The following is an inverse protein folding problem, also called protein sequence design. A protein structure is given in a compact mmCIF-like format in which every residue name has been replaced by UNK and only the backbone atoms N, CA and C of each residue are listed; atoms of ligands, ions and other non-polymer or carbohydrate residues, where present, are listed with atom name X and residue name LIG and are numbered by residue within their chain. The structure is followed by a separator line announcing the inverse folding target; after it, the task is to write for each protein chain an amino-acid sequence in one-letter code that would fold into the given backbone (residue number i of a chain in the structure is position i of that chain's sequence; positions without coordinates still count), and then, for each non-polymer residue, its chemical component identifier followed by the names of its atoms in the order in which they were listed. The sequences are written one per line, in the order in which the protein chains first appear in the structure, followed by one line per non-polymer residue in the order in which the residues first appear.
data_IF_281335235379
#
_entry.id   IF_281335235379
#
_cell.length_a   1.000
_cell.length_b   1.000
_cell.length_c   1.000
_cell.angle_alpha   90.00
_cell.angle_beta   90.00
_cell.angle_gamma   90.00
#
_symmetry.space_group_name_H-M   'P 1'
#
loop_
_entity.id
_entity.type
_entity.pdbx_description
1 polymer ?
#
# COMPACT_ATOMS: atom_id res chain seq x y z
N UNK A 1 17.96 -1.87 2.04
CA UNK A 1 16.56 -1.39 1.33
C UNK A 1 15.80 -1.85 2.10
N UNK A 2 15.22 -1.15 2.77
CA UNK A 2 13.89 -1.30 3.76
C UNK A 2 12.58 -1.56 2.75
N UNK A 3 12.00 -2.19 2.93
CA UNK A 3 10.63 -2.79 1.75
C UNK A 3 9.76 -3.14 3.18
N UNK A 4 8.53 -2.64 2.30
CA UNK A 4 7.44 -2.23 3.32
C UNK A 4 6.27 -2.68 1.62
N UNK A 5 5.00 -3.58 2.12
CA UNK A 5 3.58 -3.80 1.74
C UNK A 5 2.32 -2.86 2.67
N UNK A 6 2.05 -2.09 1.33
CA UNK A 6 0.67 -1.67 1.85
C UNK A 6 -0.05 -2.16 1.50
N UNK A 7 -0.83 -2.49 2.37
CA UNK A 7 -2.67 -2.98 2.43
C UNK A 7 -3.30 -2.10 3.08
N UNK A 8 -5.11 -2.26 3.38
CA UNK A 8 -6.15 -1.67 3.51
C UNK A 8 -6.77 -2.48 4.58
N UNK A 9 -7.69 -1.65 4.96
CA UNK A 9 -8.84 -2.35 5.40
C UNK A 9 -10.23 -2.65 4.18
N UNK A 10 -10.16 -1.70 3.07
CA UNK A 10 -10.84 -1.50 1.94
C UNK A 10 -10.22 -1.19 0.44
N UNK A 11 -11.87 -0.86 -0.05
CA UNK A 11 -10.65 -0.03 -1.18
C UNK A 11 -11.17 1.11 -1.28
N UNK A 12 -10.27 2.33 -1.57
CA UNK A 12 -11.03 4.15 -2.13
C UNK A 12 -10.83 4.42 -0.32
N UNK A 13 -9.73 4.03 0.59
CA UNK A 13 -9.71 4.39 1.68
C UNK A 13 -8.48 5.22 2.00
N UNK A 14 -7.96 5.69 0.07
CA UNK A 14 -6.54 6.54 0.22
C UNK A 14 -5.63 5.64 0.27
N UNK A 15 -5.20 4.30 -0.07
CA UNK A 15 -3.75 3.40 0.21
C UNK A 15 -2.71 4.42 -0.16
N UNK A 16 -3.07 4.50 -1.86
CA UNK A 16 -2.22 5.81 -2.67
C UNK A 16 -1.48 6.43 -2.30
N UNK A 17 -2.61 7.59 -1.50
CA UNK A 17 -2.58 8.73 -0.53
C UNK A 17 -1.48 8.55 0.38
N UNK A 18 -1.70 7.42 1.22
CA UNK A 18 -0.66 7.31 2.78
C UNK A 18 0.56 6.95 1.63
N UNK A 19 0.57 5.81 0.75
CA UNK A 19 1.76 4.82 0.28
C UNK A 19 2.40 6.59 -0.43
N UNK A 20 1.92 7.78 -0.98
CA UNK A 20 2.95 8.77 -1.27
C UNK A 20 2.80 9.65 -0.33
N UNK A 21 2.45 9.60 0.81
CA UNK A 21 3.03 10.60 1.88
C UNK A 21 4.18 9.67 2.84
N UNK A 22 4.41 8.59 2.52
CA UNK A 22 5.39 7.49 3.30
C UNK A 22 6.53 7.82 2.24
N UNK A 23 6.24 8.05 0.99
CA UNK A 23 7.60 8.47 0.06
C UNK A 23 7.83 9.85 0.54
N UNK A 24 6.94 10.54 0.29
CA UNK A 24 7.32 12.02 0.16
C UNK A 24 8.25 12.58 1.94
N UNK A 25 7.28 11.75 2.89
CA UNK A 25 7.99 11.88 4.38
C UNK A 25 9.66 11.68 4.37
N UNK A 26 10.16 10.58 3.58
CA UNK A 26 11.56 10.13 3.35
C UNK A 26 11.99 10.43 2.59
N UNK A 27 11.57 10.90 1.69
CA UNK A 27 12.20 12.03 0.17
C UNK A 27 12.70 12.89 0.61
N UNK A 28 11.87 13.93 1.98
CA UNK A 28 12.17 15.01 2.28
C UNK A 28 13.47 14.62 3.71
N UNK A 29 13.16 13.67 4.28
CA UNK A 29 14.39 13.52 5.47
C UNK A 29 15.69 13.18 4.69
N UNK A 30 15.95 13.09 3.41
CA UNK A 30 17.04 12.75 2.32
C UNK A 30 17.31 11.80 2.19
N UNK A 31 16.12 10.41 1.59
CA UNK A 31 16.62 9.05 1.64
C UNK A 31 16.11 8.90 0.02
N UNK A 32 16.73 8.06 -0.76
CA UNK A 32 16.09 7.48 -2.12
C UNK A 32 14.85 6.31 -1.59
N UNK A 33 13.55 6.43 -2.25
CA UNK A 33 12.42 6.33 -2.09
C UNK A 33 11.72 6.01 -3.51
N UNK A 34 11.33 4.60 -3.23
CA UNK A 34 10.39 4.39 -4.41
C UNK A 34 9.19 3.59 -4.42
N UNK A 35 8.30 3.56 -5.10
CA UNK A 35 7.05 2.54 -4.51
C UNK A 35 7.03 2.06 -5.75
N UNK A 36 6.35 0.76 -5.46
CA UNK A 36 5.89 -0.02 -6.72
C UNK A 36 4.25 -0.41 -6.49
N UNK A 37 3.35 -1.18 -7.39
CA UNK A 37 2.18 -1.31 -7.26
C UNK A 37 2.13 -2.66 -8.11
N UNK A 38 2.39 -3.92 -8.13
CA UNK A 38 2.51 -5.01 -8.93
C UNK A 38 1.14 -5.15 -9.56
N UNK A 39 -0.34 -5.08 -8.98
CA UNK A 39 -1.25 -5.05 -9.81
C UNK A 39 -2.03 -4.00 -9.80
N UNK A 40 -2.46 -3.08 -10.88
CA UNK A 40 -3.61 -2.34 -11.22
C UNK A 40 -4.33 -2.49 -12.28
N UNK A 41 -5.70 -2.29 -12.00
CA UNK A 41 -6.92 -2.10 -12.84
C UNK A 41 -7.55 -0.46 -12.79
N UNK A 42 -8.26 -0.18 -13.68
CA UNK A 42 -8.35 0.67 -13.85
C UNK A 42 -7.78 1.43 -14.90
N UNK A 43 -6.70 1.14 -15.47
CA UNK A 43 -5.61 1.83 -16.28
C UNK A 43 -6.09 2.22 -17.60
N UNK A 44 -5.49 3.22 -18.22
CA UNK A 44 -5.51 3.95 -19.17
C UNK A 44 -4.37 4.39 -20.07
N UNK A 45 -4.22 4.32 -21.47
CA UNK A 45 -3.55 4.44 -22.53
C UNK A 45 -3.04 6.20 -22.28
N UNK A 46 -1.81 6.47 -21.61
CA UNK A 46 -1.52 7.83 -22.15
C UNK A 46 -0.19 8.05 -22.64
N UNK A 47 0.30 8.67 -23.59
CA UNK A 47 1.83 8.70 -24.45
C UNK A 47 1.78 7.00 -24.92
N UNK A 48 1.08 6.28 -25.34
CA UNK A 48 1.31 5.12 -25.93
C UNK A 48 1.42 3.93 -24.59
N UNK A 49 1.50 4.24 -23.50
CA UNK A 49 1.69 3.28 -22.21
C UNK A 49 0.19 3.11 -21.20
N UNK A 50 -0.06 2.04 -21.02
CA UNK A 50 -0.83 1.85 -20.33
C UNK A 50 -0.63 2.04 -18.74
N UNK A 51 -1.31 2.94 -18.18
CA UNK A 51 -0.52 3.64 -17.11
C UNK A 51 -1.95 3.37 -15.38
N UNK A 52 -2.41 3.08 -14.21
CA UNK A 52 -3.08 3.78 -13.62
C UNK A 52 -3.04 5.19 -13.19
N UNK A 53 -3.74 5.83 -12.63
CA UNK A 53 -3.34 7.13 -11.69
C UNK A 53 -3.08 6.85 -10.51
N UNK A 54 -3.29 5.98 -9.73
CA UNK A 54 -2.02 5.13 -8.49
C UNK A 54 -0.84 5.41 -8.48
N UNK A 55 -0.72 4.63 -10.04
CA UNK A 55 1.22 4.31 -10.06
C UNK A 55 1.73 5.50 -10.68
N UNK A 56 0.91 6.50 -11.41
CA UNK A 56 1.57 7.98 -11.85
C UNK A 56 1.99 8.81 -10.56
N UNK A 57 0.78 8.81 -9.45
CA UNK A 57 1.27 9.35 -8.78
C UNK A 57 2.33 8.62 -7.57
N UNK A 58 2.65 7.54 -7.76
CA UNK A 58 3.38 6.82 -7.06
C UNK A 58 4.64 7.18 -7.63
N UNK A 59 4.63 6.98 -8.94
CA UNK A 59 5.70 7.59 -9.90
C UNK A 59 6.40 9.02 -9.58
N UNK A 60 5.37 9.89 -9.54
CA UNK A 60 5.56 11.60 -9.21
C UNK A 60 6.12 11.67 -8.22
N UNK A 61 6.28 11.01 -6.75
CA UNK A 61 6.71 11.51 -5.52
C UNK A 61 8.01 10.76 -5.27
N UNK A 62 8.19 9.75 -5.95
CA UNK A 62 9.37 8.47 -6.02
C UNK A 62 10.37 9.55 -6.77
N UNK A 63 11.69 9.29 -5.74
CA UNK A 63 12.88 10.41 -6.14
C UNK A 63 14.16 9.52 -6.68
N UNK A 64 13.62 8.20 -7.48
CA UNK A 64 14.51 7.65 -8.27
C UNK A 64 13.72 7.13 -9.12
N UNK A 65 14.82 6.89 -10.43
CA UNK A 65 14.24 6.54 -11.66
C UNK A 65 14.19 5.11 -12.10
N UNK A 66 12.67 4.76 -12.06
CA UNK A 66 12.61 3.66 -12.09
C UNK A 66 11.62 3.15 -13.21
N UNK A 67 11.76 2.50 -14.70
CA UNK A 67 10.65 1.97 -15.38
C UNK A 67 9.27 1.46 -14.84
N UNK A 68 8.53 2.21 -15.53
CA UNK A 68 6.95 1.95 -15.47
C UNK A 68 6.65 0.53 -15.30
N UNK A 69 6.76 0.11 -16.33
CA UNK A 69 6.85 -1.10 -16.06
C UNK A 69 7.25 -2.20 -14.87
N UNK A 70 8.23 -1.97 -14.14
CA UNK A 70 8.65 -2.88 -13.50
C UNK A 70 8.14 -2.01 -11.96
N UNK A 71 7.43 -0.85 -11.88
CA UNK A 71 7.08 -0.25 -10.84
C UNK A 71 5.62 -1.26 -10.86
N UNK A 72 4.94 -1.73 -12.38
CA UNK A 72 3.82 -1.94 -12.58
C UNK A 72 3.58 -3.10 -13.75
N UNK A 73 4.07 -4.45 -13.06
CA UNK A 73 3.56 -5.72 -14.18
C UNK A 73 2.56 -5.83 -14.60
N UNK A 74 1.44 -5.75 -13.57
CA UNK A 74 0.01 -6.52 -14.36
C UNK A 74 -0.52 -5.20 -14.39
N UNK A 75 -1.42 -4.67 -15.24
CA UNK A 75 -1.59 -3.61 -15.66
C UNK A 75 -3.17 -4.44 -16.67
N UNK A 76 -4.24 -3.91 -16.00
CA UNK A 76 -5.64 -3.90 -16.60
C UNK A 76 -6.76 -2.39 -16.64
N UNK A 77 -6.97 -2.17 -17.84
CA UNK A 77 -7.83 -1.53 -18.62
C UNK A 77 -9.15 -1.03 -17.39
N UNK A 78 -9.59 -2.50 -17.50
CA UNK A 78 -11.16 -2.65 -16.84
C UNK A 78 -11.34 -2.07 -15.40
N UNK A 79 -11.78 -1.46 -14.71
CA UNK A 79 -11.87 -1.22 -13.00
C UNK A 79 -12.74 -2.19 -12.70
N UNK A 80 -12.91 -3.90 -12.50
CA UNK A 80 -12.81 -4.56 -11.83
C UNK A 80 -12.42 -5.23 -11.06
N UNK A 81 -12.38 -6.66 -10.35
CA UNK A 81 -11.98 -7.10 -9.33
C UNK A 81 -10.89 -7.86 -10.06
N UNK A 82 -9.46 -7.60 -9.34
CA UNK A 82 -8.35 -8.43 -9.79
C UNK A 82 -8.58 -9.40 -10.43
N UNK A 83 -9.25 -10.58 -9.66
CA UNK A 83 -9.30 -12.06 -10.17
C UNK A 83 -9.85 -12.44 -11.63
N UNK A 84 -11.06 -11.41 -11.73
CA UNK A 84 -11.73 -11.21 -12.79
C UNK A 84 -10.66 -11.21 -14.17
N UNK A 85 -9.95 -9.64 -13.84
CA UNK A 85 -9.60 -9.05 -14.59
C UNK A 85 -8.38 -10.70 -15.31
N UNK A 86 -7.62 -10.96 -14.09
CA UNK A 86 -6.25 -11.95 -14.46
C UNK A 86 -7.32 -13.33 -15.45
N UNK A 87 -8.22 -13.47 -15.28
CA UNK A 87 -9.25 -14.67 -15.68
C UNK A 87 -9.09 -14.20 -17.37
N UNK A 88 -10.14 -12.83 -17.17
CA UNK A 88 -10.39 -12.37 -18.80
C UNK A 88 -9.17 -12.00 -19.67
N UNK A 89 -7.82 -11.88 -19.11
CA UNK A 89 -6.71 -11.37 -19.85
C UNK A 89 -5.60 -12.91 -20.01
N UNK A 90 -6.68 -14.29 -19.80
CA UNK A 90 -5.45 -14.97 -19.53
C UNK A 90 -4.24 -15.15 -19.00
N UNK A 91 -4.05 -14.67 -17.63
CA UNK A 91 -2.88 -13.72 -17.21
C UNK A 91 -2.65 -14.57 -15.90
N UNK A 92 -1.58 -14.80 -15.30
CA UNK A 92 -1.10 -15.88 -14.38
C UNK A 92 -0.25 -14.72 -13.11
N UNK A 93 -0.12 -14.71 -11.75
CA UNK A 93 0.41 -13.76 -11.19
C UNK A 93 2.14 -14.54 -11.35
N UNK A 94 2.82 -14.05 -11.77
CA UNK A 94 4.52 -14.80 -11.71
C UNK A 94 5.08 -13.92 -10.26
N UNK A 95 4.97 -14.42 -9.41
CA UNK A 95 5.80 -14.34 -8.02
C UNK A 95 7.64 -13.88 -8.35
N UNK A 96 8.13 -15.03 -9.30
CA UNK A 96 9.34 -14.78 -9.90
C UNK A 96 9.51 -13.50 -10.48
N UNK A 97 8.85 -13.22 -11.71
CA UNK A 97 8.60 -11.28 -11.80
C UNK A 97 8.75 -10.39 -10.89
N UNK A 98 8.16 -10.53 -10.08
CA UNK A 98 8.21 -9.46 -8.66
C UNK A 98 9.41 -9.48 -8.30
N UNK A 99 9.50 -10.71 -7.68
CA UNK A 99 11.38 -10.46 -7.20
C UNK A 99 12.26 -10.66 -7.69
N UNK A 100 11.87 -10.38 -9.00
CA UNK A 100 12.74 -9.95 -9.73
C UNK A 100 13.34 -8.21 -9.94
N UNK A 101 12.14 -7.79 -10.18
CA UNK A 101 11.86 -6.24 -10.43
C UNK A 101 12.39 -6.03 -8.69
N UNK A 102 11.63 -6.52 -7.66
CA UNK A 102 12.39 -6.15 -6.52
C UNK A 102 13.60 -6.28 -6.23
N UNK A 103 14.52 -7.31 -6.57
CA UNK A 103 15.82 -7.32 -6.50
C UNK A 103 16.68 -6.21 -7.37
N UNK A 104 16.35 -5.87 -8.59
CA UNK A 104 16.52 -4.78 -9.39
C UNK A 104 16.67 -3.24 -9.16
N UNK A 105 15.81 -3.55 -7.44
CA UNK A 105 15.71 -1.84 -6.90
C UNK A 105 16.67 -2.18 -5.67
N UNK A 106 17.16 -3.31 -5.13
CA UNK A 106 18.31 -3.02 -3.92
C UNK A 106 19.16 -2.10 -3.81
N UNK A 107 19.71 -1.74 -4.76
CA UNK A 107 20.73 -1.24 -4.90
C UNK A 107 20.59 0.55 -5.45
N UNK A 108 19.28 0.67 -5.43
CA UNK A 108 18.99 2.26 -6.13
C UNK A 108 18.03 3.22 -5.38
N UNK A 109 17.77 2.03 -4.30
CA UNK A 109 17.14 2.90 -2.70
C UNK A 109 17.44 2.44 -1.61
N UNK A 110 16.89 3.45 -0.87
CA UNK A 110 16.74 2.96 0.72
C UNK A 110 15.57 2.21 0.88
N UNK A 111 14.89 2.84 0.73
CA UNK A 111 12.96 2.33 0.92
C UNK A 111 12.31 2.31 -0.22
N UNK A 112 11.25 1.45 -0.27
CA UNK A 112 10.51 0.40 -0.69
C UNK A 112 9.07 0.49 -0.69
N UNK A 113 8.18 0.85 -1.25
CA UNK A 113 6.68 0.98 -0.23
C UNK A 113 5.97 -0.20 -1.27
N UNK A 114 5.48 -1.29 -1.77
CA UNK A 114 5.06 -2.37 -2.49
C UNK A 114 2.85 -2.17 -2.12
N UNK A 115 2.50 -1.06 -3.01
CA UNK A 115 1.04 -1.03 -2.58
C UNK A 115 0.01 -1.96 -2.93
N UNK A 116 -0.19 -2.68 -2.63
CA UNK A 116 -1.82 -3.38 -2.68
C UNK A 116 -2.73 -3.26 -3.52
N UNK A 117 -3.37 -4.26 -4.10
CA UNK A 117 -4.88 -3.59 -4.71
C UNK A 117 -5.83 -3.96 -3.69
N UNK A 118 -6.87 -3.19 -3.62
CA UNK A 118 -8.29 -3.09 -2.58
C UNK A 118 -8.05 -3.51 -1.28
N UNK A 119 -8.44 -4.62 -0.58
CA UNK A 119 -7.77 -4.62 0.88
C UNK A 119 -6.91 -5.59 0.76
N UNK A 120 -6.31 -6.68 2.04
CA UNK A 120 -6.18 -7.20 2.28
C UNK A 120 -6.13 -8.32 2.01
N UNK A 121 -7.23 -9.11 1.98
CA UNK A 121 -7.93 -10.40 1.24
C UNK A 121 -8.11 -10.64 0.16
N UNK A 122 -7.93 -9.25 -0.84
CA UNK A 122 -8.71 -9.64 -1.97
C UNK A 122 -7.75 -10.68 -3.03
N UNK A 123 -8.74 -11.41 -3.75
CA UNK A 123 -8.23 -12.13 -4.24
C UNK A 123 -7.65 -11.93 -6.12
N UNK A 124 -6.52 -12.04 -6.02
CA UNK A 124 -5.18 -11.87 -7.39
C UNK A 124 -5.82 -13.08 -8.48
N UNK A 125 -5.92 -14.32 -8.37
CA UNK A 125 -6.00 -15.13 -8.80
C UNK A 125 -7.66 -16.09 -8.00
N UNK A 126 -8.32 -17.00 -8.93
CA UNK A 126 -9.11 -17.69 -8.22
C UNK A 126 -8.56 -18.92 -7.16
N UNK A 127 -7.06 -18.44 -6.77
CA UNK A 127 -6.46 -19.59 -5.93
C UNK A 127 -5.27 -18.69 -5.47
N UNK A 128 -5.21 -18.00 -5.57
CA UNK A 128 -4.55 -16.77 -5.28
C UNK A 128 -4.81 -15.10 -4.45
N UNK A 129 -4.42 -14.56 -3.22
CA UNK A 129 -4.88 -13.83 -2.90
C UNK A 129 -3.42 -12.28 -2.68
N UNK A 130 -4.02 -11.42 -2.45
CA UNK A 130 -2.82 -10.37 -1.57
C UNK A 130 -2.59 -10.75 -0.74
N UNK A 131 -2.62 -11.74 0.06
CA UNK A 131 -2.23 -11.97 1.35
C UNK A 131 -0.97 -13.08 1.17
N UNK A 132 -1.72 -13.98 0.24
CA UNK A 132 -0.77 -14.89 -0.29
C UNK A 132 0.55 -14.10 -0.84
N UNK A 133 0.21 -13.18 -1.64
CA UNK A 133 1.59 -12.15 -2.35
C UNK A 133 2.29 -11.77 -1.26
N UNK A 134 1.90 -11.50 -0.24
CA UNK A 134 2.88 -10.55 1.09
C UNK A 134 3.43 -12.04 1.33
N UNK A 135 2.71 -12.99 1.63
CA UNK A 135 3.53 -14.44 2.32
C UNK A 135 4.50 -15.11 1.36
N UNK A 136 4.17 -14.94 -0.06
CA UNK A 136 5.17 -15.01 -0.91
C UNK A 136 6.78 -14.34 -0.89
N UNK A 137 6.46 -12.83 -0.53
CA UNK A 137 7.59 -12.03 -0.60
C UNK A 137 8.10 -11.76 0.61
N UNK A 138 7.64 -12.35 1.41
CA UNK A 138 7.75 -12.68 2.97
C UNK A 138 8.51 -10.96 3.56
N UNK A 139 7.60 -10.32 3.23
CA UNK A 139 7.48 -8.61 3.44
C UNK A 139 6.54 -8.26 4.74
N UNK A 140 7.13 -7.10 5.37
CA UNK A 140 6.28 -6.78 7.02
C UNK A 140 5.09 -5.55 5.97
N UNK A 141 4.23 -5.81 6.80
CA UNK A 141 3.03 -4.74 6.25
C UNK A 141 3.00 -3.63 6.89
N UNK A 142 2.34 -2.71 6.50
CA UNK A 142 2.01 -1.15 6.94
C UNK A 142 0.38 -1.58 6.60
N UNK A 143 -0.68 -1.20 7.74
CA UNK A 143 -1.97 -1.06 7.27
C UNK A 143 -2.85 -0.02 7.19
N UNK A 144 -3.34 0.68 6.00
CA UNK A 144 -4.34 1.73 5.94
C UNK A 144 -5.11 1.52 6.36
N UNK A 145 -5.42 2.18 7.33
CA UNK A 145 -7.19 2.12 8.14
C UNK A 145 -8.27 3.15 7.67
N UNK A 146 -8.79 3.52 6.49
CA UNK A 146 -10.09 4.40 6.45
C UNK A 146 -10.75 4.44 7.49
N UNK A 147 -10.49 5.67 8.17
CA UNK A 147 -11.46 5.98 9.11
C UNK A 147 -12.77 6.20 8.79
N UNK A 148 -14.14 5.92 9.03
CA UNK A 148 -15.39 6.06 8.79
C UNK A 148 -16.43 5.05 9.28
N UNK A 149 -17.45 5.63 9.34
CA UNK A 149 -18.63 4.22 10.17
C UNK A 149 -18.23 2.92 10.07
N UNK A 150 -18.16 1.74 10.87
CA UNK A 150 -17.64 0.70 10.63
C UNK A 150 -15.88 0.01 10.51
N UNK A 151 -14.70 1.09 10.55
CA UNK A 151 -14.11 1.13 10.47
C UNK A 151 -13.41 -0.01 11.29
N UNK A 152 -13.68 0.10 12.43
CA UNK A 152 -13.29 -0.70 13.76
C UNK A 152 -13.16 -2.09 13.71
N UNK A 153 -14.55 -2.67 12.81
CA UNK A 153 -14.82 -4.20 12.18
C UNK A 153 -13.99 -4.36 11.55
N UNK A 154 -13.72 -3.91 10.36
CA UNK A 154 -13.00 -4.05 9.54
C UNK A 154 -11.54 -3.66 9.78
N UNK A 155 -11.28 -2.51 10.98
CA UNK A 155 -9.27 -3.06 10.97
C UNK A 155 -9.10 -3.95 11.89
N UNK A 156 -9.64 -4.53 12.66
CA UNK A 156 -9.65 -5.37 13.69
C UNK A 156 -9.57 -6.88 12.74
N UNK A 157 -10.70 -7.12 11.72
CA UNK A 157 -10.41 -8.33 11.39
C UNK A 157 -9.22 -8.20 10.21
N UNK A 158 -9.03 -7.53 9.83
CA UNK A 158 -7.98 -7.21 9.18
C UNK A 158 -6.48 -7.82 9.25
N UNK A 159 -6.64 -7.21 10.76
CA UNK A 159 -5.32 -6.89 11.70
C UNK A 159 -5.72 -8.83 12.14
N UNK A 160 -6.61 -9.58 12.90
CA UNK A 160 -6.54 -10.89 12.70
C UNK A 160 -6.34 -11.73 11.73
N UNK A 161 -6.81 -11.21 10.45
CA UNK A 161 -6.32 -11.86 9.68
C UNK A 161 -4.68 -12.14 9.01
N UNK A 162 -3.85 -11.10 9.50
CA UNK A 162 -2.56 -10.81 9.59
C UNK A 162 -1.84 -11.72 10.39
N UNK A 163 -2.66 -11.71 11.24
CA UNK A 163 -1.49 -12.14 12.33
C UNK A 163 -1.68 -13.62 12.31
N UNK A 164 -3.08 -14.00 11.81
CA UNK A 164 -3.20 -15.59 11.85
C UNK A 164 -2.65 -16.11 10.63
N UNK A 165 -2.14 -15.58 9.65
CA UNK A 165 -1.24 -15.95 8.60
C UNK A 165 0.29 -15.71 9.26
N UNK A 166 0.43 -15.45 10.51
CA UNK A 166 1.92 -15.46 10.76
C UNK A 166 2.67 -13.87 10.51
N UNK A 167 1.99 -13.39 9.74
CA UNK A 167 2.74 -11.95 8.82
C UNK A 167 3.05 -10.37 9.65
N UNK A 168 3.67 -10.03 9.82
CA UNK A 168 4.47 -8.80 10.58
C UNK A 168 3.34 -7.67 10.11
N UNK A 169 2.58 -7.42 10.71
CA UNK A 169 2.32 -6.01 11.04
C UNK A 169 3.40 -4.90 11.94
N UNK A 170 4.07 -4.46 10.82
CA UNK A 170 4.99 -3.70 11.53
C UNK A 170 4.63 -1.89 11.99
N UNK A 171 2.96 -1.43 11.40
CA UNK A 171 2.37 -0.53 11.52
C UNK A 171 0.88 -0.52 11.06
N UNK A 172 0.05 1.06 11.01
CA UNK A 172 -1.06 1.29 10.47
C UNK A 172 -1.30 2.79 10.59
N UNK A 173 -1.68 3.32 9.81
CA UNK A 173 -1.78 4.74 9.78
C UNK A 173 -3.70 5.08 9.56
N UNK A 174 -3.93 5.63 10.07
CA UNK A 174 -5.61 5.74 10.41
C UNK A 174 -5.60 7.42 9.36
N UNK A 175 -6.50 6.85 8.64
CA UNK A 175 -6.61 7.71 7.11
C UNK A 175 -7.75 8.07 7.93
N UNK A 176 -8.42 9.33 7.78
CA UNK A 176 -9.60 10.09 7.66
C UNK A 176 -10.37 10.54 6.44
N UNK A 177 -11.23 9.56 6.23
CA UNK A 177 -11.89 9.73 4.75
C UNK A 177 -13.42 10.46 4.25
N UNK A 178 -13.27 10.45 5.66
CA UNK A 178 -14.86 11.13 5.95
C UNK A 178 -14.47 12.36 6.58
N UNK A 179 -14.54 13.47 6.32
CA UNK A 179 -14.72 14.83 6.35
C UNK A 179 -15.74 15.32 7.97
N UNK A 180 -17.25 14.10 7.74
CA UNK A 180 -17.95 14.61 8.43
C UNK A 180 -18.25 13.49 9.83
N UNK A 181 -17.30 13.04 9.52
CA UNK A 181 -18.00 11.23 10.82
C UNK A 181 -17.50 12.13 12.08
N UNK A 182 -18.93 11.34 13.21
CA UNK A 182 -18.72 11.51 14.31
C UNK A 182 -18.17 10.82 15.16
N UNK A 183 -17.42 11.33 16.13
CA UNK A 183 -16.35 10.44 17.09
C UNK A 183 -15.50 9.76 16.64
N UNK A 184 -14.71 10.51 15.34
CA UNK A 184 -12.93 10.53 14.83
C UNK A 184 -12.03 9.95 15.96
N UNK A 185 -12.28 10.83 16.54
CA UNK A 185 -10.89 10.76 18.06
C UNK A 185 -11.01 9.86 18.58
N UNK A 186 -12.07 9.30 18.78
CA UNK A 186 -12.69 7.87 20.09
C UNK A 186 -12.24 6.82 19.31
N UNK A 187 -12.70 6.48 17.91
CA UNK A 187 -12.66 5.44 16.70
C UNK A 187 -10.98 5.39 16.54
N UNK A 188 -10.24 6.60 16.46
CA UNK A 188 -8.99 6.14 16.43
C UNK A 188 -8.45 5.88 18.04
N UNK A 189 -8.58 6.44 18.92
CA UNK A 189 -8.35 6.04 20.41
C UNK A 189 -8.07 4.58 20.55
N UNK A 190 -9.71 4.40 19.95
CA UNK A 190 -10.02 2.63 20.12
C UNK A 190 -8.83 1.92 19.68
N UNK A 191 -8.60 1.94 18.29
CA UNK A 191 -8.02 1.25 17.24
C UNK A 191 -6.51 1.42 17.69
N UNK A 192 -6.04 2.38 18.65
CA UNK A 192 -5.10 2.43 19.34
C UNK A 192 -4.70 1.48 20.59
N UNK A 193 -5.71 1.19 21.29
CA UNK A 193 -5.33 0.90 22.56
C UNK A 193 -5.11 -0.63 21.87
N UNK A 194 -6.12 -1.24 20.83
CA UNK A 194 -6.77 -2.62 19.97
C UNK A 194 -5.76 -3.35 19.05
N UNK A 195 -4.91 -2.31 18.44
CA UNK A 195 -3.97 -2.62 17.49
C UNK A 195 -2.88 -2.83 17.97
N UNK A 196 -1.71 -3.92 18.53
CA UNK A 196 -0.64 -4.01 18.91
C UNK A 196 0.53 -3.38 18.29
N UNK A 197 0.41 -3.10 16.75
CA UNK A 197 1.65 -2.63 15.41
C UNK A 197 1.35 -0.83 16.04
N UNK A 198 2.25 -0.48 15.91
CA UNK A 198 2.60 1.10 16.27
C UNK A 198 1.29 1.81 15.31
N UNK A 199 0.96 3.10 15.97
CA UNK A 199 0.03 4.02 15.24
C UNK A 199 1.28 4.99 14.62
N UNK A 200 1.45 4.76 13.19
CA UNK A 200 2.19 5.73 12.38
C UNK A 200 2.05 7.07 12.32
N UNK A 201 0.25 7.17 12.67
CA UNK A 201 -0.24 8.87 12.26
C UNK A 201 -1.62 8.40 12.25
N UNK A 202 -2.05 9.78 12.70
CA UNK A 202 -3.33 10.01 11.67
C UNK A 202 -3.66 11.19 10.93
N UNK A 203 -4.31 11.24 9.70
CA UNK A 203 -3.69 11.88 8.64
C UNK A 203 -5.67 12.00 8.56
N UNK A 204 -5.55 13.84 9.05
CA UNK A 204 -7.10 14.08 8.82
C UNK A 204 -7.48 14.61 7.49
N UNK A 205 -8.83 14.51 7.48
CA UNK A 205 -9.29 14.64 5.94
C UNK A 205 -8.74 15.97 5.34
N UNK A 206 -7.81 16.02 3.85
CA UNK A 206 -7.63 17.08 3.24
C UNK A 206 -8.30 17.06 2.04
N UNK A 207 -9.20 17.75 1.81
CA UNK A 207 -9.86 18.83 0.61
C UNK A 207 -9.23 18.37 -0.67
N UNK A 208 -7.70 18.80 -0.87
CA UNK A 208 -6.94 18.76 -1.76
C UNK A 208 -6.12 17.99 -0.84
N UNK A 209 -6.00 16.87 -1.59
CA UNK A 209 -4.33 16.22 -0.92
C UNK A 209 -3.39 16.54 -1.65
N UNK A 210 -2.41 16.51 -0.89
CA UNK A 210 -1.04 16.72 -1.11
C UNK A 210 -0.17 15.76 -0.24
N UNK A 211 0.61 14.74 -0.28
CA UNK A 211 1.54 14.30 0.02
C UNK A 211 2.44 14.51 0.82
N UNK A 212 3.17 15.75 0.25
CA UNK A 212 4.03 16.27 1.32
C UNK A 212 2.73 17.16 2.60
N UNK A 213 2.22 17.73 3.00
CA UNK A 213 1.56 17.98 4.05
C UNK A 213 0.50 16.79 4.82
N UNK A 214 0.30 15.71 3.91
CA UNK A 214 -0.03 14.32 4.68
C UNK A 214 0.90 13.72 5.44
N UNK A 215 1.82 13.85 4.94
CA UNK A 215 3.31 13.56 5.52
C UNK A 215 3.68 14.02 6.77
N UNK A 216 2.98 15.14 7.22
CA UNK A 216 3.53 15.65 8.57
C UNK A 216 2.97 15.32 9.35
N UNK A 217 2.07 14.22 9.16
CA UNK A 217 1.13 13.62 10.11
C UNK A 217 1.46 11.92 10.79
N UNK A 218 2.63 11.37 9.86
CA UNK A 218 3.19 10.04 9.83
C UNK A 218 4.63 10.48 10.36
N UNK A 219 4.52 9.42 11.54
CA UNK A 219 5.88 9.37 12.46
C UNK A 219 6.73 7.78 12.06
N UNK A 220 7.82 8.13 11.27
CA UNK A 220 7.83 6.40 10.37
C UNK A 220 9.66 6.72 11.45
N UNK A 221 9.62 6.93 12.71
CA UNK A 221 10.56 6.46 13.36
C UNK A 221 10.12 5.16 14.44
N UNK A 222 8.64 4.92 14.21
CA UNK A 222 8.58 3.71 15.06
C UNK A 222 8.26 2.48 13.64
N UNK A 223 8.80 2.64 12.89
CA UNK A 223 9.31 1.27 11.79
C UNK A 223 10.91 1.01 12.04
N UNK A 224 10.99 0.13 12.62
CA UNK A 224 12.28 -0.44 13.01
C UNK A 224 12.51 -1.76 12.36
N UNK A 225 12.45 -2.08 11.42
CA UNK A 225 12.17 -3.24 10.69
C UNK A 225 13.34 -3.07 9.62
N UNK A 226 14.56 -3.99 9.43
CA UNK A 226 15.46 -4.18 8.16
C UNK A 226 14.68 -5.46 7.77
N UNK A 227 14.34 -5.66 6.53
CA UNK A 227 14.11 -6.89 6.22
C UNK A 227 15.29 -7.50 5.10
N UNK A 228 15.94 -8.14 5.44
CA UNK A 228 16.58 -9.09 4.46
C UNK A 228 15.55 -9.80 3.52
N UNK A 229 15.71 -9.35 2.31
CA UNK A 229 15.00 -9.87 0.96
C UNK A 229 15.47 -11.60 0.75
N UNK A 230 16.23 -12.50 1.90
CA UNK A 230 16.61 -13.40 1.11
C UNK A 230 15.61 -14.54 1.71
#
# INVERSE_FOLDING_TARGET
MYTYFITGTDTNIGKTAITCSLIAKLTEEGFCVGGMKPVAAGCHIENGHMISDDVKKIAEVSNVDININEINPYQFEAPIAPHISFKKNKKEIDIHLIKKYLRSFENKMDYLFIEGVGGYAVPLTENFSTANLIEALNIPIILVVGVKLGCINHALLTVESILNKKQKLSGWVANRIDGHMLAYDENVSFLKENIKAPCLGAVPYLKNFDPYRASKFIDIAKLNDKVDLY
#
